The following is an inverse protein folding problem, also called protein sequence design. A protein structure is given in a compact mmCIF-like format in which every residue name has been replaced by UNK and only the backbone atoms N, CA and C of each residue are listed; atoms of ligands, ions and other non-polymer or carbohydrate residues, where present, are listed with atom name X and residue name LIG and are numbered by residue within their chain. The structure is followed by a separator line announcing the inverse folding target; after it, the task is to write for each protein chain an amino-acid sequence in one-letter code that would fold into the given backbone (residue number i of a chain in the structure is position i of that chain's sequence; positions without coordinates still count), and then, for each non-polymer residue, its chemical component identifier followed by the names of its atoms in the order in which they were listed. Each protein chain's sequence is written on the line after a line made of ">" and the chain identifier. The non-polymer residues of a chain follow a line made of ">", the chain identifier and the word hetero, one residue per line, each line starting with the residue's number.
data_IF_985364513680
#
_entry.id   IF_985364513680
#
_cell.length_a   1.000
_cell.length_b   1.000
_cell.length_c   1.000
_cell.angle_alpha   90.00
_cell.angle_beta   90.00
_cell.angle_gamma   90.00
#
_symmetry.space_group_name_H-M   'P 1'
#
loop_
_entity.id
_entity.type
_entity.pdbx_description
1 polymer ?
#
# COMPACT_ATOMS: atom_id res chain seq x y z
N UNK A 1 -0.79 2.62 -16.84
CA UNK A 1 -1.05 4.28 -15.66
C UNK A 1 -0.66 4.05 -14.84
N UNK A 2 -1.27 3.34 -13.92
CA UNK A 2 -1.15 3.24 -12.31
C UNK A 2 0.29 2.60 -12.48
N UNK A 3 0.98 2.24 -12.69
CA UNK A 3 2.16 0.93 -12.75
C UNK A 3 3.44 2.21 -12.76
N UNK A 4 2.45 3.53 -13.76
CA UNK A 4 4.22 4.23 -14.15
C UNK A 4 4.23 5.76 -12.91
N UNK A 5 2.89 5.70 -12.80
CA UNK A 5 2.35 6.96 -11.49
C UNK A 5 3.30 6.20 -10.15
N UNK A 6 3.14 5.46 -9.98
CA UNK A 6 3.54 4.70 -8.84
C UNK A 6 5.01 4.58 -8.85
N UNK A 7 5.75 4.22 -9.94
CA UNK A 7 7.35 4.28 -10.58
C UNK A 7 7.83 6.20 -10.59
N UNK A 8 6.82 6.74 -10.51
CA UNK A 8 8.14 8.44 -10.34
C UNK A 8 7.45 8.63 -9.13
N UNK A 9 7.24 7.87 -8.04
CA UNK A 9 7.32 8.27 -6.73
C UNK A 9 8.14 7.77 -6.07
N UNK A 10 9.64 6.51 -6.92
CA UNK A 10 10.34 6.10 -6.35
C UNK A 10 11.61 6.51 -5.73
N UNK A 11 11.50 6.35 -4.49
CA UNK A 11 12.68 7.35 -3.51
C UNK A 11 12.05 8.43 -2.79
N UNK A 12 11.32 8.32 -2.84
CA UNK A 12 10.84 9.53 -2.06
C UNK A 12 10.78 9.10 -0.43
N UNK A 13 11.09 9.90 0.30
CA UNK A 13 11.98 9.71 1.74
C UNK A 13 11.15 10.63 2.51
N UNK A 14 10.63 10.31 3.69
CA UNK A 14 10.06 10.98 4.77
C UNK A 14 11.06 11.38 5.86
N UNK A 15 10.74 12.46 6.90
CA UNK A 15 11.05 13.15 7.25
C UNK A 15 10.64 11.91 8.78
N UNK A 16 12.09 11.28 8.97
CA UNK A 16 12.10 10.30 10.61
C UNK A 16 10.77 10.28 11.59
N UNK A 17 10.37 9.58 12.00
CA UNK A 17 9.35 9.60 12.77
C UNK A 17 7.73 10.09 11.95
N UNK A 18 7.61 10.09 10.85
CA UNK A 18 6.70 10.23 10.31
C UNK A 18 6.10 11.87 10.31
N UNK A 19 6.86 12.75 10.62
CA UNK A 19 6.85 14.02 10.90
C UNK A 19 6.51 15.03 8.99
N UNK A 20 6.71 13.84 8.12
CA UNK A 20 6.98 14.47 6.47
C UNK A 20 7.80 14.45 5.81
N UNK A 21 7.47 14.98 4.78
CA UNK A 21 8.33 14.61 3.76
C UNK A 21 9.28 15.22 3.11
N UNK A 22 10.91 15.36 2.70
CA UNK A 22 11.73 15.59 2.35
C UNK A 22 11.41 16.64 0.93
N UNK A 23 10.57 15.81 0.36
CA UNK A 23 10.47 16.51 -1.19
C UNK A 23 8.78 17.41 -0.74
N UNK A 24 8.63 18.78 -1.08
CA UNK A 24 7.69 19.58 -0.51
C UNK A 24 6.90 19.58 -1.14
N UNK A 25 6.89 19.15 -2.86
CA UNK A 25 5.66 18.96 -4.05
C UNK A 25 5.35 17.70 -3.07
N UNK A 26 5.89 16.51 -2.82
CA UNK A 26 5.24 14.85 -2.40
C UNK A 26 4.70 15.32 -1.38
N UNK A 27 5.13 16.22 -0.35
CA UNK A 27 4.20 16.23 1.13
C UNK A 27 2.93 17.30 1.05
N UNK A 28 2.35 17.83 -0.14
CA UNK A 28 1.71 18.97 -0.14
C UNK A 28 0.68 17.91 -1.15
N UNK A 29 0.99 16.82 -1.80
CA UNK A 29 0.22 15.72 -2.58
C UNK A 29 -0.28 14.63 -1.54
N UNK A 30 0.52 14.30 -0.98
CA UNK A 30 0.62 13.26 0.16
C UNK A 30 -0.83 14.09 1.32
N UNK A 31 -0.58 15.49 1.95
CA UNK A 31 -1.37 16.19 2.70
C UNK A 31 -2.92 16.39 2.09
N UNK A 32 -2.99 16.67 0.47
CA UNK A 32 -4.28 16.68 0.01
C UNK A 32 -5.01 15.34 -0.50
N UNK A 33 -4.43 14.07 0.07
CA UNK A 33 -5.07 12.53 0.21
C UNK A 33 -5.66 12.64 1.86
N UNK A 34 -4.87 13.46 2.72
CA UNK A 34 -5.40 13.09 4.13
C UNK A 34 -4.28 12.72 4.98
N UNK A 35 -2.92 12.96 4.15
CA UNK A 35 -2.14 12.61 5.74
C UNK A 35 -1.51 13.70 6.77
N UNK A 36 -1.32 13.47 7.52
CA UNK A 36 -0.56 14.45 8.90
C UNK A 36 0.15 13.48 9.26
N UNK A 37 1.07 14.67 10.00
CA UNK A 37 2.67 14.06 10.78
C UNK A 37 2.42 13.76 11.45
N UNK A 38 2.79 12.56 12.13
CA UNK A 38 2.85 11.54 13.20
C UNK A 38 2.03 10.14 12.56
N UNK A 39 1.58 10.29 11.48
CA UNK A 39 0.56 8.95 11.09
C UNK A 39 1.60 8.23 10.11
N UNK A 40 1.25 6.83 9.73
CA UNK A 40 1.84 5.91 8.88
C UNK A 40 1.13 6.47 7.83
N UNK A 41 1.71 5.95 6.40
CA UNK A 41 1.32 6.97 5.13
C UNK A 41 1.23 5.81 3.82
N UNK A 42 1.41 4.26 4.52
CA UNK A 42 1.41 3.42 3.11
C UNK A 42 0.03 3.38 2.33
N UNK A 43 -1.36 3.80 3.47
CA UNK A 43 -2.77 3.81 2.79
C UNK A 43 -2.69 5.30 1.86
N UNK A 44 -2.22 5.99 2.16
CA UNK A 44 -2.26 7.72 2.04
C UNK A 44 -1.15 7.55 0.65
N UNK A 45 -0.43 6.73 0.28
CA UNK A 45 0.33 7.04 -0.72
C UNK A 45 -0.21 6.08 -1.70
N UNK A 46 -0.76 4.99 -1.16
CA UNK A 46 -1.69 4.00 -2.21
C UNK A 46 -2.96 4.99 -3.09
N UNK A 47 -3.25 5.71 -1.80
CA UNK A 47 -4.53 6.78 -2.29
C UNK A 47 -4.40 7.19 -3.06
N UNK A 48 -2.80 8.40 -3.51
CA UNK A 48 -2.76 9.23 -3.93
C UNK A 48 -2.40 8.32 -5.49
N UNK A 49 -1.56 7.24 -5.75
CA UNK A 49 -1.28 6.70 -6.66
C UNK A 49 -2.32 6.50 -7.87
N UNK A 50 -3.17 5.62 -7.09
CA UNK A 50 -4.93 5.77 -7.56
C UNK A 50 -5.57 6.72 -7.97
N UNK A 51 -5.76 7.87 -6.69
CA UNK A 51 -6.19 8.98 -7.51
C UNK A 51 -5.86 9.84 -8.57
N UNK A 52 -4.63 9.77 -8.99
CA UNK A 52 -3.94 9.97 -9.99
C UNK A 52 -3.87 9.54 -11.77
N UNK A 53 -4.31 8.64 -11.15
CA UNK A 53 -4.55 7.18 -12.57
C UNK A 53 -5.88 7.19 -12.77
N UNK A 54 -6.86 8.15 -11.93
CA UNK A 54 -8.43 8.11 -12.24
C UNK A 54 -9.12 7.26 -11.28
N UNK A 55 -8.93 6.32 -10.64
CA UNK A 55 -9.26 5.51 -9.84
C UNK A 55 -10.57 5.99 -8.86
N UNK A 56 -11.66 5.55 -8.41
CA UNK A 56 -12.22 5.90 -7.29
C UNK A 56 -11.60 5.56 -6.00
N UNK A 57 -11.54 6.35 -5.14
CA UNK A 57 -10.74 6.69 -4.04
C UNK A 57 -11.37 6.62 -2.90
N UNK A 58 -12.64 7.01 -2.86
CA UNK A 58 -14.19 6.91 -1.74
C UNK A 58 -13.72 6.17 -0.67
N UNK A 59 -13.38 4.42 -0.99
CA UNK A 59 -13.23 3.67 -0.11
C UNK A 59 -11.79 3.74 0.66
N UNK A 60 -10.71 4.46 0.66
CA UNK A 60 -9.55 4.78 0.89
C UNK A 60 -9.81 5.06 2.65
N UNK A 61 -9.05 4.87 3.16
CA UNK A 61 -8.54 5.58 5.07
C UNK A 61 -7.25 5.01 4.91
N UNK A 62 -7.17 5.65 6.67
CA UNK A 62 -5.73 5.33 7.08
C UNK A 62 -5.44 4.26 7.23
N UNK A 63 -5.98 3.51 7.40
CA UNK A 63 -5.43 2.19 7.62
C UNK A 63 -6.05 1.20 6.41
N UNK A 64 -4.88 0.17 6.34
CA UNK A 64 -4.75 -0.77 4.84
C UNK A 64 -5.97 -1.46 4.95
N UNK A 65 -5.96 -2.27 6.49
CA UNK A 65 -7.65 -3.44 6.23
C UNK A 65 -8.39 -2.55 6.14
N UNK A 66 -8.81 -1.71 6.60
CA UNK A 66 -10.09 -0.88 6.33
C UNK A 66 -10.51 -0.18 5.31
N UNK A 67 -9.76 -0.29 4.01
CA UNK A 67 -8.91 0.19 2.73
C UNK A 67 -10.20 -1.17 2.16
N UNK A 68 -9.03 -2.04 2.13
CA UNK A 68 -9.70 -3.56 2.08
C UNK A 68 -10.81 -3.47 1.88
N UNK A 69 -11.67 -3.74 3.35
CA UNK A 69 -12.86 -3.75 3.31
C UNK A 69 -13.88 -3.13 3.03
N UNK A 70 -13.52 -1.52 2.91
CA UNK A 70 -14.51 -0.54 2.10
C UNK A 70 -14.63 -0.83 0.47
N UNK A 71 -13.65 -1.35 -0.14
CA UNK A 71 -14.02 -1.88 -1.40
C UNK A 71 -14.86 -2.93 -1.97
N UNK A 72 -14.57 -3.87 -0.46
CA UNK A 72 -15.54 -4.89 -0.67
C UNK A 72 -17.14 -4.36 -0.37
N UNK A 73 -17.17 -3.80 0.88
CA UNK A 73 -18.11 -2.97 0.68
C UNK A 73 -19.07 -2.40 -0.46
N UNK A 74 -18.51 -1.85 -1.47
CA UNK A 74 -18.38 -1.25 -1.90
C UNK A 74 -19.08 -1.79 -3.62
N UNK A 75 -18.57 -3.11 -3.80
CA UNK A 75 -18.98 -3.75 -4.82
C UNK A 75 -17.54 -4.56 -5.04
N UNK A 76 -16.52 -4.27 -4.83
CA UNK A 76 -15.06 -4.27 -5.33
C UNK A 76 -14.52 -5.66 -4.75
N UNK A 77 -15.07 -6.84 -4.85
CA UNK A 77 -14.74 -7.86 -4.21
C UNK A 77 -13.08 -8.16 -4.29
N UNK A 78 -12.27 -8.51 -3.56
CA UNK A 78 -11.07 -8.53 -3.19
C UNK A 78 -10.86 -10.14 -4.34
N UNK A 79 -9.50 -10.08 -4.97
CA UNK A 79 -9.21 -11.21 -5.50
C UNK A 79 -8.07 -12.07 -5.14
N UNK A 80 -7.68 -13.24 -5.31
CA UNK A 80 -6.39 -13.88 -5.31
C UNK A 80 -5.86 -13.82 -6.08
N UNK A 81 -5.74 -13.04 -8.05
CA UNK A 81 -4.77 -13.09 -8.74
C UNK A 81 -5.07 -11.71 -8.99
N UNK A 82 -3.69 -11.31 -8.99
CA UNK A 82 -3.27 -9.59 -9.36
C UNK A 82 -3.17 -9.20 -10.57
N UNK A 83 -3.51 -8.11 -11.06
CA UNK A 83 -3.28 -7.68 -11.86
C UNK A 83 -2.45 -6.25 -11.98
N UNK A 84 -1.71 -5.77 -12.68
CA UNK A 84 -0.77 -4.44 -12.78
C UNK A 84 -1.51 -3.23 -12.52
N UNK A 85 -1.01 -2.68 -11.18
CA UNK A 85 -1.90 -1.41 -10.84
C UNK A 85 -3.09 -1.69 -9.65
N UNK A 86 -3.02 -3.51 -9.36
CA UNK A 86 -3.93 -3.62 -8.37
C UNK A 86 -3.49 -3.15 -7.17
N UNK A 87 -4.04 -3.14 -5.80
CA UNK A 87 -3.85 -2.86 -4.51
C UNK A 87 -3.50 -4.36 -3.83
N UNK A 88 -2.74 -4.30 -2.73
CA UNK A 88 -2.41 -5.28 -2.31
C UNK A 88 -2.48 -5.36 -0.73
N UNK A 89 -2.79 -5.94 0.18
CA UNK A 89 -3.42 -5.46 1.54
C UNK A 89 -2.68 -6.81 2.17
N UNK A 90 -1.69 -6.66 3.17
CA UNK A 90 -1.33 -7.42 4.53
C UNK A 90 -1.85 -7.00 5.47
N UNK A 91 -2.56 -8.11 6.40
CA UNK A 91 -2.38 -7.85 7.85
C UNK A 91 -1.00 -7.75 8.59
N UNK A 92 -0.95 -7.47 10.00
CA UNK A 92 -0.13 -8.21 10.79
C UNK A 92 -0.11 -9.31 11.49
N UNK A 93 -0.09 -10.17 11.64
CA UNK A 93 0.47 -11.20 12.35
C UNK A 93 1.09 -11.79 13.21
N UNK A 94 0.88 -12.08 14.84
CA UNK A 94 1.60 -12.15 16.33
C UNK A 94 0.88 -13.67 16.43
N UNK A 95 2.04 -14.38 16.36
CA UNK A 95 1.49 -15.71 17.03
C UNK A 95 0.49 -16.55 16.43
N UNK A 96 0.56 -16.25 15.17
CA UNK A 96 -1.19 -17.03 14.45
C UNK A 96 -2.16 -15.74 14.79
N UNK A 97 -2.06 -14.77 14.88
CA UNK A 97 -3.13 -14.35 15.41
C UNK A 97 -3.31 -12.61 14.53
N UNK A 98 -4.02 -12.46 13.76
CA UNK A 98 -4.50 -11.32 12.77
C UNK A 98 -4.68 -10.09 13.83
N UNK A 99 -4.13 -9.09 13.56
CA UNK A 99 -4.15 -7.90 13.91
C UNK A 99 -4.88 -6.61 13.43
N UNK A 100 -5.33 -5.51 14.06
CA UNK A 100 -6.28 -4.29 12.96
C UNK A 100 -5.04 -3.59 12.05
N UNK A 101 -3.98 -3.71 12.42
CA UNK A 101 -2.80 -3.40 11.42
C UNK A 101 -2.44 -4.24 10.57
N UNK A 102 -1.91 -3.50 9.66
CA UNK A 102 -1.37 -3.91 8.34
C UNK A 102 -0.58 -3.10 7.56
N UNK A 103 -0.84 -3.42 6.04
CA UNK A 103 0.06 -2.61 4.96
C UNK A 103 -0.22 -2.63 3.64
N UNK A 104 -0.43 -1.74 2.85
CA UNK A 104 -0.93 -1.58 2.02
C UNK A 104 0.37 -1.42 0.34
N UNK A 105 0.04 -1.79 -0.25
CA UNK A 105 0.89 -1.09 -1.72
C UNK A 105 0.09 -1.40 -2.73
N UNK A 106 1.04 -1.14 -4.21
CA UNK A 106 0.43 -1.49 -5.49
C UNK A 106 1.19 -2.33 -6.02
N UNK A 107 0.77 -3.26 -7.04
CA UNK A 107 1.14 -4.28 -7.57
C UNK A 107 1.61 -3.76 -9.07
N UNK A 108 3.10 -3.82 -9.12
CA UNK A 108 3.57 -3.22 -11.07
C UNK A 108 3.51 -4.60 -11.99
N UNK A 109 3.94 -5.88 -11.28
CA UNK A 109 4.22 -6.97 -11.94
C UNK A 109 3.86 -8.37 -11.03
N UNK A 110 3.18 -9.21 -12.00
CA UNK A 110 2.64 -10.56 -11.11
C UNK A 110 2.86 -11.68 -11.61
N UNK A 111 3.77 -12.35 -10.75
CA UNK A 111 3.89 -13.76 -11.80
C UNK A 111 3.40 -14.80 -10.58
N UNK A 112 3.90 -16.36 -10.89
CA UNK A 112 2.77 -17.68 -10.51
C UNK A 112 3.76 -17.78 -8.87
N UNK A 113 4.78 -17.52 -8.98
CA UNK A 113 5.06 -17.41 -7.38
C UNK A 113 5.68 -16.59 -6.39
N UNK A 114 5.34 -14.94 -6.95
CA UNK A 114 5.95 -14.07 -6.70
C UNK A 114 5.21 -12.64 -7.31
N UNK A 115 5.00 -11.62 -6.83
CA UNK A 115 4.74 -10.35 -7.31
C UNK A 115 5.50 -9.13 -6.90
N UNK A 116 5.46 -8.26 -7.72
CA UNK A 116 6.26 -6.95 -7.22
C UNK A 116 5.72 -5.83 -7.06
N UNK A 117 5.83 -5.31 -6.15
CA UNK A 117 5.12 -3.89 -5.64
C UNK A 117 5.90 -2.48 -5.85
N UNK A 118 5.51 -1.31 -5.28
CA UNK A 118 6.14 0.11 -5.01
C UNK A 118 4.73 0.05 -3.69
N UNK A 119 5.45 0.48 -3.20
CA UNK A 119 5.10 0.80 -1.22
C UNK A 119 5.79 1.69 -0.98
N UNK A 120 4.52 2.57 -0.47
CA UNK A 120 4.95 3.53 0.73
C UNK A 120 5.09 3.53 2.60
N UNK A 121 5.77 4.37 2.66
CA UNK A 121 6.32 3.34 4.40
C UNK A 121 6.84 2.50 4.49
N UNK A 122 7.79 2.23 3.37
CA UNK A 122 8.60 0.85 3.68
C UNK A 122 10.10 1.03 3.50
N UNK A 123 11.16 -0.12 4.19
CA UNK A 123 12.68 0.31 3.48
C UNK A 123 13.01 -0.98 2.74
N UNK A 124 14.32 -0.91 2.20
CA UNK A 124 14.51 -1.63 1.62
C UNK A 124 14.59 -3.40 2.33
N UNK A 125 14.53 -3.21 3.65
CA UNK A 125 14.75 -5.03 4.06
C UNK A 125 12.84 -5.47 3.57
N UNK A 126 12.07 -4.11 3.94
CA UNK A 126 10.24 -4.67 3.51
C UNK A 126 9.48 -4.87 5.12
N UNK A 127 10.32 -4.01 5.74
CA UNK A 127 9.66 -3.62 6.73
C UNK A 127 8.40 -2.46 6.88
N UNK A 128 7.25 -2.60 8.32
CA UNK A 128 6.13 -1.96 7.90
C UNK A 128 6.86 -0.46 8.03
N UNK A 129 7.27 -0.28 9.15
CA UNK A 129 7.31 0.72 9.58
C UNK A 129 9.00 1.53 8.58
N UNK A 130 9.04 2.03 7.59
CA UNK A 130 10.02 2.44 6.86
C UNK A 130 9.94 4.18 6.37
N UNK A 131 10.72 4.02 5.79
CA UNK A 131 11.37 5.67 5.30
C UNK A 131 10.82 6.37 3.82
N UNK A 132 10.77 5.69 3.04
CA UNK A 132 10.28 5.82 1.75
C UNK A 132 9.46 5.02 1.29
N UNK A 133 9.19 5.28 -0.22
CA UNK A 133 8.55 4.74 -1.25
C UNK A 133 9.55 3.40 -1.90
N UNK A 134 9.61 2.38 -1.82
CA UNK A 134 10.39 1.67 -2.46
C UNK A 134 9.67 0.13 -3.14
N UNK A 135 9.95 0.08 -4.36
CA UNK A 135 9.85 -1.57 -5.01
C UNK A 135 10.46 -2.58 -4.08
N UNK A 136 9.50 -4.10 -4.32
CA UNK A 136 9.75 -4.80 -3.10
C UNK A 136 9.15 -5.96 -3.97
N UNK A 137 10.17 -7.19 -4.34
CA UNK A 137 9.48 -8.44 -4.48
C UNK A 137 8.77 -9.28 -3.04
N UNK A 138 7.34 -9.70 -3.79
CA UNK A 138 6.92 -10.17 -2.66
C UNK A 138 6.40 -11.62 -2.50
N UNK A 139 6.29 -12.41 -1.73
CA UNK A 139 5.82 -14.47 -1.57
C UNK A 139 4.03 -13.81 -1.90
N UNK A 140 3.56 -14.88 -1.64
CA UNK A 140 1.80 -15.01 -2.01
C UNK A 140 1.84 -15.34 -0.61
N UNK A 141 1.92 -15.31 0.37
CA UNK A 141 2.03 -15.87 2.02
C UNK A 141 0.86 -15.85 2.75
N UNK A 142 0.32 -15.86 1.90
CA UNK A 142 -1.89 -16.60 2.38
C UNK A 142 -1.68 -17.41 4.07
N UNK A 143 -0.76 -17.93 4.28
CA UNK A 143 -0.61 -18.64 5.74
C UNK A 143 -0.25 -18.05 6.46
N UNK A 144 0.81 -16.96 6.24
CA UNK A 144 1.72 -16.29 7.64
C UNK A 144 1.16 -16.60 8.79
N UNK A 145 2.20 -16.75 9.85
CA UNK A 145 1.94 -16.51 10.95
C UNK A 145 2.68 -16.22 12.23
N UNK A 146 3.59 -14.83 11.12
CA UNK A 146 4.28 -14.21 12.00
C UNK A 146 4.21 -12.97 10.74
N UNK A 147 4.71 -12.07 11.12
CA UNK A 147 5.00 -10.90 10.25
C UNK A 147 3.64 -10.12 9.54
N UNK A 148 3.27 -10.05 8.11
CA UNK A 148 2.46 -9.86 7.33
C UNK A 148 1.98 -10.91 6.60
N UNK A 149 0.56 -11.22 7.07
CA UNK A 149 0.07 -12.45 6.19
C UNK A 149 -0.99 -11.63 5.15
N UNK A 150 -1.08 -12.21 4.05
CA UNK A 150 -1.71 -11.62 2.67
C UNK A 150 -2.79 -11.65 2.32
N UNK A 151 -3.90 -10.77 2.59
CA UNK A 151 -5.44 -10.54 2.76
C UNK A 151 -5.83 -10.93 1.59
N UNK A 152 -5.42 -10.02 0.41
CA UNK A 152 -6.06 -10.11 -1.01
C UNK A 152 -5.39 -8.60 -1.83
N UNK A 153 -6.17 -8.89 -3.12
CA UNK A 153 -6.12 -7.67 -3.95
C UNK A 153 -7.14 -7.25 -4.41
N UNK A 154 -6.97 -5.66 -4.79
CA UNK A 154 -7.91 -5.11 -5.31
C UNK A 154 -7.47 -4.81 -7.00
N UNK A 155 -8.27 -5.33 -7.91
CA UNK A 155 -8.00 -5.04 -9.48
C UNK A 155 -8.47 -3.66 -9.63
N UNK A 156 -7.56 -2.56 -10.48
CA UNK A 156 -8.27 -1.46 -10.80
C UNK A 156 -9.15 -1.90 -12.15
N UNK A 157 -10.53 -1.00 -12.00
CA UNK A 157 -11.04 -0.68 -13.09
C UNK A 157 -10.51 0.06 -14.68
#
# INVERSE_FOLDING_TARGET
>A
MIVEVAKSYLGQEEISGNKGFKSKDFEKKMKEVGFSAGQAWCAYFSELVWKEAGQDIKPFSASAFKTYQNYEKAGRKGVTKPEPGALVVWRSVVNGQLQWTGHIGIVIEAHDDHFVTIEGNTNDKGGREGIKVAMKKRSYNWKADKGLRLIGFINPI
#
